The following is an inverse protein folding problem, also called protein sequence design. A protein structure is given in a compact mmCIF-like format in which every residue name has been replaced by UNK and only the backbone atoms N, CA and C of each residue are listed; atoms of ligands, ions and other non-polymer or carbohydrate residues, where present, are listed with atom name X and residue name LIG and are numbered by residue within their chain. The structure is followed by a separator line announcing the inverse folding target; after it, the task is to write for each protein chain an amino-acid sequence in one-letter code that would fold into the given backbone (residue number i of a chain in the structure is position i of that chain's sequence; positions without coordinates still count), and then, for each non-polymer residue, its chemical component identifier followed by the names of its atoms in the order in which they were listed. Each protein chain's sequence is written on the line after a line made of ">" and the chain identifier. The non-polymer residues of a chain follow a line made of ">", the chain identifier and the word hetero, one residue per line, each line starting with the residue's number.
data_IF_222770545414
#
_entry.id   IF_222770545414
#
_cell.length_a   1.000
_cell.length_b   1.000
_cell.length_c   1.000
_cell.angle_alpha   90.00
_cell.angle_beta   90.00
_cell.angle_gamma   90.00
#
_symmetry.space_group_name_H-M   'P 1'
#
loop_
_entity.id
_entity.type
_entity.pdbx_description
1 polymer ?
#
# COMPACT_ATOMS: atom_id res chain seq x y z
N UNK A 1 3.07 4.93 19.76
CA UNK A 1 4.30 4.04 19.41
C UNK A 1 4.36 4.49 18.01
N UNK A 2 5.58 5.33 18.15
CA UNK A 2 5.89 6.07 16.59
C UNK A 2 5.85 5.24 15.48
N UNK A 3 5.04 5.51 14.45
CA UNK A 3 5.07 5.51 12.76
C UNK A 3 6.77 5.80 12.19
N UNK A 4 6.96 4.69 11.42
CA UNK A 4 8.17 5.11 11.01
C UNK A 4 8.37 4.10 9.97
N UNK A 5 7.86 4.34 8.71
CA UNK A 5 8.61 4.34 7.41
C UNK A 5 8.79 5.78 6.58
N UNK A 6 10.09 5.96 7.16
CA UNK A 6 10.64 7.15 6.08
C UNK A 6 9.44 7.23 4.52
N UNK A 7 8.99 8.18 3.86
CA UNK A 7 8.25 8.26 2.82
C UNK A 7 9.39 8.02 1.80
N UNK A 8 9.32 6.29 1.06
CA UNK A 8 10.88 6.06 0.11
C UNK A 8 10.28 6.06 -1.53
N UNK A 9 11.31 6.94 -2.00
CA UNK A 9 11.12 6.55 -3.22
C UNK A 9 11.74 5.82 -3.96
N UNK A 10 10.33 5.19 -4.39
CA UNK A 10 11.01 3.82 -5.35
C UNK A 10 10.60 4.42 -6.78
N UNK A 11 11.73 5.26 -7.29
CA UNK A 11 11.58 5.63 -8.85
C UNK A 11 12.56 4.56 -9.99
N UNK A 12 11.77 4.19 -10.85
CA UNK A 12 12.38 2.90 -12.17
C UNK A 12 13.13 4.18 -13.04
N UNK A 13 14.64 4.47 -12.75
CA UNK A 13 15.51 4.58 -13.50
C UNK A 13 16.66 3.83 -13.59
N UNK A 14 16.84 2.90 -14.66
CA UNK A 14 17.82 2.10 -14.98
C UNK A 14 19.38 2.88 -14.54
N UNK A 15 20.49 2.51 -13.97
CA UNK A 15 21.19 2.76 -13.73
C UNK A 15 21.90 2.37 -14.41
N UNK A 16 23.02 3.12 -14.93
CA UNK A 16 24.28 2.11 -16.08
C UNK A 16 25.42 1.49 -14.91
N UNK A 17 25.84 0.70 -14.35
CA UNK A 17 26.43 0.34 -13.44
C UNK A 17 28.16 1.32 -13.55
N UNK A 18 28.20 2.04 -12.85
CA UNK A 18 29.96 2.72 -12.38
C UNK A 18 30.31 4.05 -13.44
N UNK A 19 29.79 4.99 -12.11
CA UNK A 19 30.54 6.20 -12.64
C UNK A 19 31.53 5.98 -11.32
N UNK A 20 32.79 6.82 -11.70
CA UNK A 20 33.99 6.63 -10.57
C UNK A 20 32.97 7.47 -9.11
N UNK A 21 33.55 7.29 -8.79
CA UNK A 21 33.33 8.23 -7.19
C UNK A 21 34.00 9.35 -7.18
N UNK A 22 32.71 10.25 -7.82
CA UNK A 22 33.28 12.07 -7.62
C UNK A 22 32.54 11.97 -6.29
N UNK A 23 32.87 13.15 -5.52
CA UNK A 23 32.03 13.83 -4.54
C UNK A 23 30.81 14.45 -4.68
N UNK A 24 29.54 13.83 -3.77
CA UNK A 24 28.45 14.02 -4.33
C UNK A 24 27.93 15.96 -4.10
N UNK A 25 27.19 16.35 -5.83
CA UNK A 25 27.12 17.69 -5.64
C UNK A 25 26.68 18.25 -5.01
N UNK A 26 26.65 19.52 -4.70
CA UNK A 26 26.00 20.30 -3.79
C UNK A 26 24.28 20.55 -4.21
N UNK A 27 23.75 20.09 -2.93
CA UNK A 27 22.04 20.03 -2.99
C UNK A 27 21.43 21.89 -3.26
N UNK A 28 21.96 22.87 -2.34
CA UNK A 28 21.17 23.92 -2.72
C UNK A 28 21.16 24.37 -3.76
N UNK A 29 21.75 24.06 -4.73
CA UNK A 29 21.67 25.37 -5.78
C UNK A 29 20.16 23.94 -6.47
N UNK A 30 20.29 23.10 -6.61
CA UNK A 30 19.30 22.20 -7.26
C UNK A 30 17.39 22.28 -6.01
N UNK A 31 17.81 22.02 -5.12
CA UNK A 31 16.85 22.54 -4.06
C UNK A 31 15.94 23.88 -4.33
N UNK A 32 16.71 24.50 -4.30
CA UNK A 32 16.32 26.06 -4.54
C UNK A 32 15.60 26.38 -5.91
N UNK A 33 15.90 25.57 -7.14
CA UNK A 33 15.35 25.77 -8.40
C UNK A 33 13.79 25.22 -8.27
N UNK A 34 13.76 23.75 -7.45
CA UNK A 34 12.97 23.18 -7.00
C UNK A 34 12.05 23.59 -6.22
N UNK A 35 12.03 24.18 -5.17
CA UNK A 35 11.09 24.85 -4.34
C UNK A 35 9.88 25.32 -5.03
N UNK A 36 9.51 26.53 -5.48
CA UNK A 36 8.83 27.26 -6.51
C UNK A 36 8.29 26.08 -7.02
N UNK A 37 8.99 25.17 -8.15
CA UNK A 37 7.65 24.10 -8.87
C UNK A 37 7.59 23.15 -8.10
N UNK A 38 7.83 22.87 -6.73
CA UNK A 38 7.15 21.77 -5.69
C UNK A 38 5.79 22.59 -5.35
N UNK A 39 5.89 23.86 -4.60
CA UNK A 39 5.00 25.00 -4.24
C UNK A 39 3.84 24.73 -5.12
N UNK A 40 4.39 25.25 -6.79
CA UNK A 40 3.07 24.93 -7.91
C UNK A 40 2.68 24.10 -7.94
N UNK A 41 3.03 22.91 -7.83
CA UNK A 41 2.41 21.57 -8.40
C UNK A 41 1.50 21.06 -7.10
N UNK A 42 2.10 21.89 -5.93
CA UNK A 42 1.12 21.21 -4.83
C UNK A 42 0.43 22.46 -4.56
N UNK A 43 0.14 24.03 -4.83
CA UNK A 43 0.19 24.89 -4.36
C UNK A 43 -0.09 25.00 -2.71
N UNK A 44 0.90 24.26 -2.01
CA UNK A 44 1.10 24.71 -0.76
C UNK A 44 2.81 24.91 -0.92
N UNK A 45 2.82 26.29 0.49
CA UNK A 45 4.28 27.15 0.63
C UNK A 45 5.03 26.40 1.92
N UNK A 46 6.22 26.15 1.30
CA UNK A 46 7.43 25.68 2.70
C UNK A 46 6.81 27.04 3.54
N UNK A 47 6.60 26.45 4.83
CA UNK A 47 6.86 27.30 6.10
C UNK A 47 8.17 27.54 6.32
N UNK A 48 9.29 26.69 6.32
CA UNK A 48 10.35 26.54 6.77
C UNK A 48 11.30 25.94 5.61
N UNK A 49 12.43 26.40 5.33
CA UNK A 49 13.28 25.34 4.46
C UNK A 49 13.76 23.79 4.52
N UNK A 50 13.67 23.04 3.88
CA UNK A 50 13.84 21.88 3.95
C UNK A 50 15.11 21.19 4.66
N UNK A 51 15.68 20.66 5.51
CA UNK A 51 16.72 20.36 5.78
C UNK A 51 17.09 18.72 4.29
N UNK A 52 18.06 18.73 3.93
CA UNK A 52 18.87 17.57 3.58
C UNK A 52 20.02 17.05 3.29
N UNK A 53 20.11 15.68 2.51
CA UNK A 53 21.52 15.53 2.95
C UNK A 53 21.82 14.29 2.01
N UNK A 54 23.13 13.53 2.32
CA UNK A 54 22.89 12.19 1.54
C UNK A 54 23.38 11.09 2.35
N UNK A 55 23.03 9.86 1.90
CA UNK A 55 23.03 8.63 2.79
C UNK A 55 23.78 7.73 1.83
N UNK A 56 24.42 6.36 2.59
CA UNK A 56 24.87 5.60 1.30
C UNK A 56 24.27 4.29 1.70
N UNK A 57 24.00 4.46 0.67
CA UNK A 57 22.94 2.23 0.48
C UNK A 57 23.54 1.38 1.87
N UNK A 58 24.36 1.50 2.88
CA UNK A 58 24.89 0.86 4.15
C UNK A 58 24.09 2.08 5.41
N UNK A 59 23.77 3.23 5.15
CA UNK A 59 23.43 3.82 6.29
C UNK A 59 21.73 3.76 6.27
N UNK A 60 21.29 3.96 4.39
CA UNK A 60 20.01 3.75 4.12
C UNK A 60 19.56 2.33 4.84
N UNK A 61 20.03 1.13 4.55
CA UNK A 61 19.84 0.14 5.44
C UNK A 61 20.05 -0.03 6.62
N UNK A 62 20.91 0.54 7.25
CA UNK A 62 20.77 0.47 8.60
C UNK A 62 19.30 1.36 8.68
N UNK A 63 18.85 2.24 8.31
CA UNK A 63 17.53 3.07 8.63
C UNK A 63 16.26 2.12 8.66
N UNK A 64 16.31 1.71 7.48
CA UNK A 64 15.58 0.76 7.29
C UNK A 64 14.67 -0.44 8.19
N UNK A 65 16.30 -1.11 8.25
CA UNK A 65 16.09 -2.15 9.47
C UNK A 65 15.56 -2.05 10.93
N UNK A 66 16.38 -0.91 11.67
CA UNK A 66 15.76 -0.29 12.50
C UNK A 66 14.49 0.00 12.99
N UNK A 67 13.92 0.75 11.12
CA UNK A 67 12.72 1.07 10.87
C UNK A 67 11.75 0.28 11.34
N UNK A 68 12.14 -0.47 10.34
CA UNK A 68 10.80 -2.39 10.30
C UNK A 68 10.78 -3.06 12.19
N UNK A 69 12.09 -3.43 12.65
CA UNK A 69 12.24 -3.30 14.10
C UNK A 69 11.50 -2.47 15.29
N UNK A 70 11.68 -1.29 14.85
CA UNK A 70 10.72 -0.15 15.76
C UNK A 70 9.45 -0.19 15.46
N UNK A 71 8.78 -0.33 14.44
CA UNK A 71 7.35 -0.27 14.33
C UNK A 71 6.61 -1.83 14.33
N UNK A 72 7.48 -3.01 13.86
CA UNK A 72 6.42 -3.69 13.62
C UNK A 72 6.66 -4.92 14.81
N UNK A 73 8.21 -4.78 15.21
CA UNK A 73 8.64 -6.10 16.00
C UNK A 73 8.82 -7.48 15.61
N UNK A 74 9.71 -8.14 15.46
CA UNK A 74 9.27 -9.72 15.52
C UNK A 74 7.66 -10.16 15.66
N UNK A 75 7.51 -10.18 16.35
CA UNK A 75 6.06 -10.94 16.64
C UNK A 75 5.06 -10.19 15.86
N UNK A 76 4.76 -8.98 15.96
CA UNK A 76 3.73 -8.57 14.80
C UNK A 76 3.74 -9.38 13.01
N UNK A 77 5.10 -8.35 12.79
CA UNK A 77 5.60 -9.14 11.38
C UNK A 77 5.15 -10.64 10.98
N UNK A 78 5.45 -11.83 12.26
CA UNK A 78 5.14 -12.93 12.14
C UNK A 78 3.61 -13.23 11.98
N UNK A 79 2.67 -12.24 12.80
CA UNK A 79 1.68 -12.91 13.20
C UNK A 79 0.58 -12.23 11.51
N UNK A 80 1.68 -10.93 11.01
CA UNK A 80 1.06 -10.87 9.78
C UNK A 80 0.88 -11.45 8.45
N UNK A 81 2.62 -12.40 8.68
CA UNK A 81 2.72 -12.81 7.13
C UNK A 81 2.21 -14.06 7.64
N UNK A 82 1.76 -14.40 8.86
CA UNK A 82 0.69 -15.73 9.15
C UNK A 82 -0.63 -15.87 8.54
N UNK A 83 -0.99 -14.63 8.52
CA UNK A 83 -2.46 -13.94 8.20
C UNK A 83 -2.37 -14.20 6.46
N UNK A 84 -1.32 -13.47 6.18
CA UNK A 84 -1.20 -13.81 4.49
C UNK A 84 -1.32 -14.70 3.91
N UNK A 85 -0.29 -16.03 4.58
CA UNK A 85 -0.31 -17.09 4.52
C UNK A 85 -1.63 -17.99 4.35
N UNK A 86 -2.01 -17.77 5.06
CA UNK A 86 -3.56 -18.62 5.38
C UNK A 86 -4.38 -17.92 4.54
N UNK A 87 -4.32 -16.47 3.95
CA UNK A 87 -5.50 -16.04 3.33
C UNK A 87 -4.82 -16.50 1.69
N UNK A 88 -3.57 -16.76 1.69
CA UNK A 88 -3.45 -17.54 -0.08
C UNK A 88 -2.59 -16.01 -0.54
N UNK A 89 -1.96 -15.06 0.08
CA UNK A 89 -1.07 -13.85 -0.23
C UNK A 89 0.13 -14.27 -0.78
N UNK A 90 0.77 -14.93 0.19
CA UNK A 90 2.03 -15.73 0.90
C UNK A 90 1.96 -17.30 0.35
N UNK A 91 3.49 -17.01 0.18
CA UNK A 91 3.26 -19.14 -0.32
C UNK A 91 4.29 -19.58 1.23
N UNK A 92 4.62 -19.00 2.11
CA UNK A 92 5.21 -18.75 3.23
C UNK A 92 4.93 -17.77 4.12
N UNK A 93 5.68 -17.73 5.72
CA UNK A 93 5.78 -16.83 6.31
C UNK A 93 7.14 -16.15 6.53
N UNK A 94 8.01 -17.05 5.85
CA UNK A 94 9.88 -16.88 6.23
C UNK A 94 10.07 -15.84 5.09
N UNK A 95 9.48 -15.94 4.08
CA UNK A 95 9.62 -15.00 2.88
C UNK A 95 9.33 -14.01 2.84
N UNK A 96 8.75 -13.56 3.84
CA UNK A 96 8.04 -11.89 4.14
C UNK A 96 8.87 -10.63 4.68
N UNK A 97 9.50 -10.91 5.83
CA UNK A 97 10.34 -10.08 6.60
C UNK A 97 11.39 -9.96 5.78
N UNK A 98 12.50 -10.96 5.54
CA UNK A 98 14.10 -11.06 4.36
C UNK A 98 13.30 -9.96 3.13
N UNK A 99 11.82 -10.45 2.44
CA UNK A 99 12.06 -9.64 1.09
C UNK A 99 11.56 -8.71 1.46
N UNK A 100 10.58 -8.13 2.12
CA UNK A 100 10.33 -6.75 2.21
C UNK A 100 11.95 -5.84 2.45
N UNK A 101 12.72 -5.92 3.65
CA UNK A 101 13.93 -5.19 3.94
C UNK A 101 14.55 -5.15 2.63
N UNK A 102 15.10 -6.31 2.32
CA UNK A 102 15.72 -6.30 0.99
C UNK A 102 15.53 -5.30 -0.36
N UNK A 103 13.85 -5.44 -0.66
CA UNK A 103 13.20 -5.08 -1.79
C UNK A 103 13.14 -3.45 -1.52
N UNK A 104 12.97 -3.11 -0.05
CA UNK A 104 12.83 -1.51 0.11
C UNK A 104 14.67 -0.92 -0.42
N UNK A 105 15.39 -2.14 -0.01
CA UNK A 105 16.93 -1.15 0.15
C UNK A 105 17.05 -1.49 -1.01
N UNK A 106 17.10 -2.30 -1.86
CA UNK A 106 17.25 -2.18 -3.71
C UNK A 106 16.51 -1.45 -4.09
N UNK A 107 15.45 -0.66 -4.15
CA UNK A 107 14.96 0.37 -4.64
C UNK A 107 15.18 2.09 -4.18
N UNK A 108 15.22 1.81 -3.09
CA UNK A 108 15.26 3.88 -2.45
C UNK A 108 16.07 4.13 -2.86
N UNK A 109 16.09 5.27 -2.94
CA UNK A 109 16.94 6.24 -3.95
C UNK A 109 16.94 7.46 -2.71
N UNK A 110 15.99 8.14 -2.55
CA UNK A 110 15.60 9.00 -1.66
C UNK A 110 14.54 8.47 -0.34
N UNK A 111 15.29 9.75 0.44
CA UNK A 111 13.55 9.45 1.69
C UNK A 111 13.48 10.35 2.47
N UNK A 112 12.07 10.89 2.95
CA UNK A 112 12.34 11.75 3.83
C UNK A 112 11.90 11.14 5.15
N UNK A 113 12.54 11.99 6.63
CA UNK A 113 12.60 11.28 7.72
C UNK A 113 11.45 12.44 8.35
N UNK A 114 10.42 12.02 8.67
CA UNK A 114 9.72 12.87 9.19
C UNK A 114 10.07 13.36 11.29
N UNK A 115 10.57 12.60 11.52
CA UNK A 115 11.52 12.49 12.45
C UNK A 115 12.49 13.92 12.99
N UNK A 116 13.22 13.96 12.23
CA UNK A 116 14.02 14.62 11.89
C UNK A 116 14.58 15.94 10.65
N UNK A 117 13.06 16.06 10.24
CA UNK A 117 12.49 16.95 9.24
C UNK A 117 13.64 16.98 7.64
N UNK A 118 14.01 16.35 7.51
CA UNK A 118 15.03 15.96 6.38
C UNK A 118 14.99 15.31 5.62
N UNK A 119 15.18 15.06 4.70
CA UNK A 119 15.09 14.28 3.39
C UNK A 119 16.41 13.54 2.66
N UNK A 120 16.64 12.88 2.54
CA UNK A 120 18.04 12.13 2.12
C UNK A 120 17.97 11.58 0.88
N UNK A 121 18.98 11.85 0.54
CA UNK A 121 19.34 11.04 -1.32
C UNK A 121 20.45 10.02 -1.19
N UNK A 122 20.36 9.07 -2.20
CA UNK A 122 21.25 7.89 -2.02
C UNK A 122 22.49 8.32 -2.44
N UNK A 123 23.71 8.59 -2.35
CA UNK A 123 24.89 8.65 -2.96
C UNK A 123 24.60 7.92 -4.20
N UNK A 124 25.37 8.94 -5.62
CA UNK A 124 25.92 8.26 -6.81
C UNK A 124 24.73 8.15 -7.68
N UNK A 125 23.34 9.51 -7.03
CA UNK A 125 22.31 9.86 -7.98
C UNK A 125 23.08 11.29 -8.88
N UNK A 126 22.47 11.77 -9.78
CA UNK A 126 23.23 12.78 -10.14
C UNK A 126 22.31 13.21 -11.72
N UNK A 127 22.59 14.53 -11.92
CA UNK A 127 21.72 15.00 -13.11
C UNK A 127 20.42 14.94 -13.15
N UNK A 128 19.05 14.11 -13.92
CA UNK A 128 18.09 13.86 -14.35
C UNK A 128 17.57 13.06 -13.39
N UNK A 129 17.81 12.31 -12.66
CA UNK A 129 17.87 11.29 -11.93
C UNK A 129 17.59 11.96 -10.27
N UNK A 130 18.72 12.76 -10.03
CA UNK A 130 18.90 13.51 -8.37
C UNK A 130 17.85 14.64 -8.64
N UNK A 131 17.51 15.38 -9.62
CA UNK A 131 16.43 16.52 -9.56
C UNK A 131 15.01 15.38 -9.40
N UNK A 132 14.44 14.81 -10.01
CA UNK A 132 13.41 13.11 -9.85
C UNK A 132 13.11 13.13 -8.19
N UNK A 133 14.36 12.45 -7.87
CA UNK A 133 14.25 12.20 -6.49
C UNK A 133 14.36 13.08 -5.16
N UNK A 134 15.09 14.32 -6.01
CA UNK A 134 14.77 15.84 -4.72
C UNK A 134 13.33 16.21 -4.55
N UNK A 135 12.63 16.27 -6.16
CA UNK A 135 11.49 16.58 -6.60
C UNK A 135 10.23 15.93 -5.33
N UNK A 136 10.63 15.11 -5.72
CA UNK A 136 9.37 14.06 -4.68
C UNK A 136 10.11 13.67 -3.28
N UNK A 137 11.04 13.78 -2.57
CA UNK A 137 11.22 14.16 -1.23
C UNK A 137 11.00 15.36 -0.89
N UNK A 138 10.94 16.42 -1.70
CA UNK A 138 10.41 17.86 -1.06
C UNK A 138 9.16 17.95 -1.05
N UNK A 139 8.11 17.03 -1.67
CA UNK A 139 7.01 17.06 -1.76
C UNK A 139 6.82 16.56 -0.23
N UNK A 140 7.32 15.62 -0.19
CA UNK A 140 7.03 14.69 1.52
C UNK A 140 7.53 15.91 2.25
N UNK A 141 8.58 16.59 2.29
CA UNK A 141 8.90 17.55 3.31
C UNK A 141 7.64 18.71 3.31
N UNK A 142 7.09 19.23 2.05
CA UNK A 142 6.44 20.20 2.46
C UNK A 142 4.97 19.51 2.76
N UNK A 143 4.62 18.33 2.51
CA UNK A 143 3.32 17.81 3.37
C UNK A 143 3.48 17.96 4.83
N UNK A 144 4.57 17.51 5.64
CA UNK A 144 5.18 17.42 6.56
C UNK A 144 4.64 18.59 7.44
N UNK A 145 5.27 19.64 6.31
CA UNK A 145 5.02 21.01 7.11
C UNK A 145 3.85 21.37 7.60
N UNK A 146 2.43 20.65 6.82
CA UNK A 146 1.16 20.61 6.44
C UNK A 146 0.12 20.27 7.29
N UNK A 147 1.08 18.69 7.26
CA UNK A 147 0.44 17.95 8.32
C UNK A 147 1.07 16.81 8.59
N UNK A 148 1.14 16.45 9.89
CA UNK A 148 1.79 15.75 10.83
C UNK A 148 1.89 14.14 9.71
N UNK A 149 3.02 13.98 9.08
CA UNK A 149 3.04 12.86 8.29
C UNK A 149 3.36 11.22 8.91
N UNK A 150 3.80 12.12 10.54
CA UNK A 150 3.90 10.68 11.55
C UNK A 150 2.87 10.55 11.75
N UNK A 151 1.62 11.37 11.84
CA UNK A 151 0.73 11.03 13.00
C UNK A 151 -0.44 10.10 11.89
N UNK A 152 -0.08 10.90 10.78
CA UNK A 152 -1.31 10.51 9.77
C UNK A 152 -0.64 9.18 9.10
N UNK A 153 0.25 8.21 9.17
CA UNK A 153 0.77 7.11 9.20
C UNK A 153 1.01 6.03 10.21
N UNK A 154 0.76 6.43 11.13
CA UNK A 154 0.54 5.40 12.66
C UNK A 154 0.07 4.48 13.15
N UNK A 155 0.94 4.07 14.06
CA UNK A 155 0.18 2.54 14.29
C UNK A 155 -1.54 2.45 14.86
N UNK A 156 -1.88 1.30 14.53
CA UNK A 156 -3.59 1.41 14.81
C UNK A 156 -4.62 1.45 13.49
N UNK A 157 -3.95 2.33 12.27
CA UNK A 157 -4.96 1.93 11.15
C UNK A 157 -5.13 0.64 10.59
N UNK A 158 -6.11 0.32 10.22
CA UNK A 158 -6.34 -0.89 10.08
C UNK A 158 -5.78 -0.94 8.05
N UNK A 159 -5.12 -2.06 7.49
CA UNK A 159 -4.26 -2.22 6.92
C UNK A 159 -4.76 -2.03 5.76
N UNK A 160 -6.18 -1.46 5.21
CA UNK A 160 -6.85 -0.94 3.95
C UNK A 160 -6.73 0.78 3.42
N UNK A 161 -7.47 1.01 5.14
CA UNK A 161 -6.97 2.29 4.98
C UNK A 161 -5.40 3.26 5.16
N UNK A 162 -4.57 2.32 5.48
CA UNK A 162 -3.08 2.66 5.55
C UNK A 162 -2.61 2.57 4.24
N UNK A 163 -3.18 1.81 3.37
CA UNK A 163 -2.49 1.75 1.97
C UNK A 163 -3.50 3.06 1.24
N UNK A 164 -5.02 3.31 1.89
CA UNK A 164 -5.25 4.72 0.93
C UNK A 164 -4.74 5.53 1.32
N UNK A 165 -4.00 5.72 2.81
CA UNK A 165 -3.02 7.68 3.45
C UNK A 165 -1.81 6.82 2.62
N UNK A 166 -1.51 5.92 2.30
CA UNK A 166 0.30 5.83 2.07
C UNK A 166 -0.13 6.14 0.22
N UNK A 167 -1.38 6.06 0.01
CA UNK A 167 -1.42 6.38 -1.61
C UNK A 167 -1.37 7.65 -2.16
N UNK A 168 -2.52 8.40 -0.71
CA UNK A 168 -2.74 9.71 -0.92
C UNK A 168 -1.20 10.67 -1.04
N UNK A 169 -0.54 10.13 -0.03
CA UNK A 169 0.71 11.17 0.21
C UNK A 169 2.10 10.46 -0.78
N UNK A 170 1.98 9.28 -1.31
CA UNK A 170 2.88 9.15 -1.99
C UNK A 170 2.55 9.35 -3.96
N UNK A 171 1.11 9.36 -3.42
CA UNK A 171 0.29 9.94 -5.33
C UNK A 171 0.93 10.69 -5.13
N UNK A 172 0.22 12.20 -4.76
CA UNK A 172 0.44 13.63 -4.66
C UNK A 172 2.37 13.72 -5.01
N UNK A 173 3.61 13.00 -4.20
CA UNK A 173 4.36 13.30 -4.54
C UNK A 173 5.00 12.78 -6.04
N UNK A 174 4.60 11.55 -6.24
CA UNK A 174 4.76 11.09 -7.81
C UNK A 174 3.73 11.64 -8.52
N UNK A 175 2.47 12.15 -8.93
CA UNK A 175 2.53 12.96 -9.28
C UNK A 175 2.63 14.74 -9.72
N UNK A 176 3.57 14.81 -8.82
CA UNK A 176 4.14 16.37 -8.84
C UNK A 176 5.82 16.09 -9.45
N UNK A 177 5.85 14.53 -9.44
CA UNK A 177 7.33 14.68 -10.19
C UNK A 177 7.22 13.95 -11.41
N UNK A 178 6.38 13.27 -12.01
CA UNK A 178 5.25 12.97 -13.37
C UNK A 178 5.35 14.76 -14.09
N UNK A 179 4.77 15.30 -13.41
CA UNK A 179 4.54 16.96 -14.10
C UNK A 179 5.57 17.31 -14.16
N UNK A 180 6.77 17.16 -13.98
CA UNK A 180 8.54 17.71 -13.89
C UNK A 180 8.88 17.30 -14.74
N UNK A 181 8.79 15.93 -15.03
CA UNK A 181 9.44 15.05 -16.10
C UNK A 181 8.73 15.73 -17.37
N UNK A 182 7.03 15.55 -17.29
CA UNK A 182 6.62 16.21 -18.54
C UNK A 182 6.97 17.59 -19.19
N UNK A 183 7.50 18.56 -18.23
CA UNK A 183 7.55 19.87 -18.55
C UNK A 183 6.92 20.88 -18.22
N UNK A 184 6.25 20.41 -17.12
CA UNK A 184 4.69 21.14 -16.39
C UNK A 184 3.45 20.99 -17.72
N UNK A 185 3.24 19.94 -18.13
CA UNK A 185 2.40 19.33 -19.31
C UNK A 185 0.91 18.85 -18.10
N UNK A 186 -0.29 18.87 -18.62
CA UNK A 186 -1.12 18.57 -17.98
C UNK A 186 -1.18 16.92 -18.02
N UNK A 187 -1.42 16.12 -17.65
CA UNK A 187 -0.90 14.64 -17.80
C UNK A 187 -2.26 14.46 -17.48
N UNK A 188 -3.62 14.69 -17.20
CA UNK A 188 -4.79 13.98 -17.08
C UNK A 188 -5.15 13.82 -18.98
N UNK A 189 -5.00 14.70 -19.40
CA UNK A 189 -5.48 14.46 -21.29
C UNK A 189 -4.82 13.35 -21.79
N UNK A 190 -3.94 12.45 -21.15
CA UNK A 190 -3.12 11.66 -21.84
C UNK A 190 -3.27 10.10 -21.83
N UNK A 191 -4.70 9.58 -22.63
CA UNK A 191 -4.77 8.65 -22.99
C UNK A 191 -3.63 7.90 -22.82
N UNK A 192 -3.71 6.13 -21.77
CA UNK A 192 -2.33 5.26 -22.23
C UNK A 192 -1.23 5.89 -21.29
N UNK A 193 -1.66 6.60 -20.59
CA UNK A 193 0.16 7.23 -19.93
C UNK A 193 -0.06 6.23 -18.76
N UNK A 194 -1.28 5.89 -17.63
CA UNK A 194 -0.84 5.28 -16.28
C UNK A 194 -0.61 3.83 -17.34
N UNK A 195 -0.63 3.07 -18.67
CA UNK A 195 -0.61 1.82 -18.64
C UNK A 195 1.11 1.88 -18.79
N UNK A 196 1.75 3.18 -19.84
CA UNK A 196 2.89 3.18 -20.20
C UNK A 196 3.46 3.64 -18.65
N UNK A 197 2.95 4.50 -17.97
CA UNK A 197 3.94 4.52 -16.54
C UNK A 197 3.86 3.05 -15.88
N UNK A 198 2.79 2.43 -15.29
CA UNK A 198 2.90 1.27 -15.18
C UNK A 198 4.25 0.11 -15.24
N UNK A 199 3.99 0.09 -16.99
CA UNK A 199 4.95 -0.81 -17.59
C UNK A 199 6.46 -0.42 -17.68
N UNK A 200 6.46 1.18 -17.53
CA UNK A 200 7.71 1.62 -17.11
C UNK A 200 8.27 1.41 -15.79
N UNK A 201 7.23 1.63 -14.92
CA UNK A 201 7.80 1.57 -13.66
C UNK A 201 8.01 -0.46 -13.47
N UNK A 202 7.62 -1.46 -13.65
CA UNK A 202 7.82 -2.31 -13.79
C UNK A 202 9.14 -2.90 -14.52
N UNK A 203 9.24 -2.40 -15.39
CA UNK A 203 10.99 -2.53 -16.32
C UNK A 203 11.45 -2.24 -15.54
N UNK A 204 12.13 -1.05 -14.88
CA UNK A 204 12.55 -0.37 -14.46
C UNK A 204 13.13 -1.32 -13.12
N UNK A 205 12.23 -1.68 -11.95
CA UNK A 205 12.50 -1.93 -10.99
C UNK A 205 12.52 -4.03 -11.26
N UNK A 206 11.98 -4.23 -12.06
CA UNK A 206 12.12 -5.89 -12.68
C UNK A 206 13.98 -6.01 -13.40
N UNK A 207 14.68 -5.44 -12.99
CA UNK A 207 16.28 -5.24 -13.39
C UNK A 207 17.01 -6.01 -12.12
N UNK A 208 15.96 -5.52 -10.91
CA UNK A 208 16.34 -5.47 -9.42
C UNK A 208 16.15 -7.43 -9.24
N UNK A 209 17.20 -8.02 -8.78
CA UNK A 209 17.03 -9.75 -8.57
C UNK A 209 15.85 -9.55 -7.44
N UNK A 210 15.94 -8.99 -6.31
CA UNK A 210 15.56 -8.38 -4.97
C UNK A 210 14.10 -8.22 -5.79
N UNK A 211 13.55 -7.52 -6.32
CA UNK A 211 12.10 -7.44 -7.29
C UNK A 211 11.90 -8.33 -7.63
N UNK A 212 12.46 -8.99 -8.28
CA UNK A 212 12.05 -10.33 -9.18
C UNK A 212 11.39 -11.23 -8.92
N UNK A 213 12.54 -11.76 -7.73
CA UNK A 213 12.27 -12.88 -6.15
C UNK A 213 11.04 -12.64 -5.49
N UNK A 214 10.79 -11.33 -5.09
CA UNK A 214 9.63 -10.93 -3.77
C UNK A 214 8.64 -11.48 -4.15
N UNK A 215 7.82 -11.62 -3.27
CA UNK A 215 6.21 -12.58 -3.17
C UNK A 215 5.48 -11.02 -3.93
N UNK A 216 4.50 -11.84 -4.73
CA UNK A 216 3.53 -10.64 -5.66
C UNK A 216 3.09 -9.65 -4.42
N UNK A 217 2.37 -9.95 -3.32
CA UNK A 217 1.92 -8.73 -2.19
C UNK A 217 3.09 -7.55 -1.80
N UNK A 218 4.53 -8.32 -2.07
CA UNK A 218 5.50 -7.03 -1.65
C UNK A 218 5.76 -6.49 -2.47
N UNK A 219 5.74 -7.12 -3.72
CA UNK A 219 6.09 -6.05 -4.88
C UNK A 219 5.06 -5.05 -5.71
N UNK A 220 4.06 -5.43 -5.56
CA UNK A 220 2.90 -4.51 -6.20
C UNK A 220 2.24 -3.74 -4.83
N UNK A 221 2.28 -4.28 -3.73
CA UNK A 221 2.30 -3.62 -1.94
C UNK A 221 2.99 -2.30 -2.37
N UNK A 222 4.52 -2.15 -2.63
CA UNK A 222 5.13 -1.50 -2.86
C UNK A 222 5.19 -0.22 -3.99
N UNK A 223 4.31 -0.82 -5.45
CA UNK A 223 4.47 0.16 -6.48
C UNK A 223 3.13 0.93 -6.37
N UNK A 224 2.18 0.16 -5.95
CA UNK A 224 0.50 0.54 -6.08
C UNK A 224 0.59 1.45 -5.15
N UNK A 225 0.51 2.21 -4.06
CA UNK A 225 1.06 3.33 -3.53
C UNK A 225 1.15 4.62 -4.62
N UNK A 226 2.20 4.18 -5.12
CA UNK A 226 3.06 5.26 -6.10
C UNK A 226 1.85 5.25 -7.64
N UNK A 227 1.93 4.03 -8.00
CA UNK A 227 0.62 4.21 -9.33
C UNK A 227 -0.60 4.63 -9.11
N UNK A 228 -1.33 3.99 -7.87
CA UNK A 228 -2.84 4.47 -8.09
C UNK A 228 -3.00 5.47 -7.30
N UNK A 229 -2.05 6.17 -6.17
CA UNK A 229 -2.41 7.48 -5.54
C UNK A 229 -1.83 8.59 -6.77
N UNK A 230 -1.07 8.55 -7.57
CA UNK A 230 -1.10 9.58 -8.83
C UNK A 230 -2.04 9.84 -9.48
N UNK A 231 -2.82 8.13 -10.11
CA UNK A 231 -3.72 8.23 -10.76
C UNK A 231 -4.91 8.96 -10.09
N UNK A 232 -5.27 8.41 -8.57
CA UNK A 232 -6.09 9.12 -7.64
C UNK A 232 -5.86 10.82 -7.72
N UNK A 233 -4.44 11.47 -7.49
CA UNK A 233 -4.38 12.71 -7.72
C UNK A 233 -4.28 13.65 -8.60
N UNK A 234 -4.39 12.77 -10.00
CA UNK A 234 -4.82 13.31 -11.22
C UNK A 234 -6.27 13.44 -11.68
N UNK A 235 -7.03 12.94 -11.15
CA UNK A 235 -8.51 12.79 -10.98
C UNK A 235 -9.12 13.91 -10.18
N UNK A 236 -8.46 14.13 -8.87
CA UNK A 236 -8.91 15.18 -7.82
C UNK A 236 -8.10 16.53 -8.46
N UNK A 237 -7.00 16.26 -8.94
CA UNK A 237 -6.66 17.44 -9.47
C UNK A 237 -8.31 18.41 -10.85
N UNK A 238 -8.52 17.89 -11.24
CA UNK A 238 -9.81 17.76 -11.92
C UNK A 238 -10.96 18.23 -11.24
N UNK A 239 -11.19 18.27 -9.84
CA UNK A 239 -12.40 18.72 -8.83
C UNK A 239 -12.78 19.64 -8.61
N UNK A 240 -13.72 20.48 -8.32
CA UNK A 240 -13.55 21.60 -7.46
C UNK A 240 -12.95 21.75 -6.17
N UNK A 241 -12.61 20.25 -5.31
CA UNK A 241 -12.11 20.33 -4.60
C UNK A 241 -10.08 20.23 -4.67
N UNK A 242 -9.56 20.72 -6.15
CA UNK A 242 -8.45 20.95 -6.27
C UNK A 242 -7.28 21.87 -5.69
N UNK A 243 -7.78 22.44 -4.65
CA UNK A 243 -7.40 23.94 -4.22
C UNK A 243 -6.77 23.75 -2.97
N UNK A 244 -7.39 22.18 -2.45
CA UNK A 244 -7.18 21.40 -1.30
C UNK A 244 -6.45 20.12 -1.08
N UNK A 245 -6.11 19.54 0.08
CA UNK A 245 -5.77 18.98 0.08
C UNK A 245 -6.30 17.38 0.20
N UNK A 246 -6.26 16.56 0.10
CA UNK A 246 -6.97 15.21 -0.14
C UNK A 246 -6.44 14.60 1.74
N UNK A 247 -6.10 15.51 2.66
CA UNK A 247 -5.64 15.27 4.26
C UNK A 247 -6.89 15.57 5.33
N UNK A 248 -6.30 15.02 6.40
CA UNK A 248 -7.36 15.28 7.28
C UNK A 248 -8.67 14.42 7.13
N UNK A 249 -9.77 15.40 7.70
CA UNK A 249 -10.75 14.46 7.25
C UNK A 249 -10.94 13.74 5.84
N UNK A 250 -10.56 14.56 5.10
CA UNK A 250 -10.34 14.11 3.30
C UNK A 250 -9.70 12.98 3.24
N UNK A 251 -9.07 12.61 3.98
CA UNK A 251 -8.06 11.49 3.78
C UNK A 251 -8.92 9.93 3.03
N UNK A 252 -8.50 9.74 2.48
CA UNK A 252 -9.58 8.12 1.59
C UNK A 252 -9.41 7.05 2.22
N UNK A 253 -10.15 6.42 2.86
CA UNK A 253 -10.33 5.29 4.10
C UNK A 253 -10.38 3.96 3.41
N UNK A 254 -10.08 3.57 2.30
CA UNK A 254 -10.09 2.43 1.59
C UNK A 254 -9.02 2.59 0.46
N UNK A 255 -8.73 1.29 -0.47
CA UNK A 255 -8.09 1.04 -1.53
C UNK A 255 -9.36 1.38 -2.32
N UNK A 256 -10.05 1.06 -2.39
CA UNK A 256 -11.26 1.32 -3.21
C UNK A 256 -11.63 2.59 -3.65
N UNK A 257 -11.55 3.49 -2.68
CA UNK A 257 -11.67 5.12 -2.91
C UNK A 257 -10.28 5.69 -3.50
N UNK A 258 -9.13 4.99 -3.64
CA UNK A 258 -8.20 5.11 -4.31
C UNK A 258 -7.88 4.76 -5.45
N UNK A 259 -8.20 3.45 -6.20
CA UNK A 259 -8.56 2.51 -7.60
C UNK A 259 -9.73 3.09 -8.00
N UNK A 260 -10.82 3.34 -7.24
CA UNK A 260 -11.92 4.51 -8.11
C UNK A 260 -12.14 5.76 -7.82
N UNK A 261 -11.88 6.49 -8.01
CA UNK A 261 -12.16 7.62 -7.37
C UNK A 261 -13.01 8.41 -7.50
N UNK A 262 -13.82 8.08 -8.43
CA UNK A 262 -15.49 8.27 -8.31
C UNK A 262 -16.17 8.03 -6.94
N UNK A 263 -15.82 6.66 -6.88
CA UNK A 263 -16.11 6.65 -5.56
C UNK A 263 -16.19 7.37 -4.31
N UNK A 264 -14.60 7.73 -4.11
CA UNK A 264 -14.19 8.69 -3.10
C UNK A 264 -15.33 10.08 -3.35
N UNK A 265 -15.44 10.60 -4.59
CA UNK A 265 -16.39 11.68 -4.63
C UNK A 265 -17.53 11.79 -4.58
N UNK A 266 -18.01 10.64 -4.90
CA UNK A 266 -19.99 10.14 -3.96
C UNK A 266 -19.92 10.13 -2.84
N UNK A 267 -18.81 10.30 -2.07
CA UNK A 267 -19.28 10.02 -0.77
C UNK A 267 -19.06 8.53 -0.27
N UNK A 268 -18.99 7.72 -1.00
CA UNK A 268 -18.94 6.03 -0.66
C UNK A 268 -18.21 5.31 0.39
N UNK A 269 -18.31 5.05 1.01
CA UNK A 269 -16.97 4.68 2.31
C UNK A 269 -17.24 3.16 2.64
N UNK A 270 -16.29 2.76 2.92
CA UNK A 270 -16.13 0.79 3.48
C UNK A 270 -16.94 0.65 4.70
N UNK A 271 -17.61 -0.04 4.21
CA UNK A 271 -18.51 -1.07 5.49
C UNK A 271 -17.49 -1.59 6.71
N UNK A 272 -17.67 -0.96 7.83
CA UNK A 272 -17.08 -1.42 8.62
C UNK A 272 -17.45 -3.04 9.27
N UNK A 273 -16.65 -3.96 9.21
CA UNK A 273 -17.41 -5.57 9.23
C UNK A 273 -16.33 -5.35 10.92
N UNK A 274 -17.26 -6.44 11.69
CA UNK A 274 -17.11 -7.06 13.22
C UNK A 274 -17.40 -8.30 13.45
N UNK A 275 -16.11 -8.48 14.03
CA UNK A 275 -17.05 -9.92 14.79
C UNK A 275 -17.33 -9.42 16.11
N UNK A 276 -18.80 -10.38 16.42
CA UNK A 276 -19.45 -10.29 17.71
C UNK A 276 -19.56 -11.55 18.79
N UNK A 277 -18.40 -12.35 18.71
CA UNK A 277 -18.18 -13.39 18.99
C UNK A 277 -16.62 -13.06 19.43
N UNK A 278 -16.22 -14.10 20.65
CA UNK A 278 -14.58 -14.10 20.94
C UNK A 278 -14.57 -15.48 20.31
N UNK A 279 -14.74 -16.21 19.97
CA UNK A 279 -14.47 -16.97 19.28
C UNK A 279 -12.90 -18.13 19.58
N UNK A 280 -12.65 -17.18 21.03
CA UNK A 280 -11.09 -17.77 21.30
C UNK A 280 -10.28 -16.98 21.32
N UNK A 281 -8.45 -17.11 21.74
CA UNK A 281 -7.46 -16.11 21.58
C UNK A 281 -7.60 -15.95 20.20
N UNK A 282 -7.30 -14.54 19.80
CA UNK A 282 -7.05 -13.61 18.60
C UNK A 282 -5.65 -13.83 18.76
N UNK A 283 -4.99 -14.49 17.16
CA UNK A 283 -3.44 -13.84 17.11
C UNK A 283 -3.25 -12.48 16.50
N UNK A 284 -4.04 -12.29 15.59
CA UNK A 284 -4.29 -11.25 14.58
C UNK A 284 -5.44 -10.53 13.83
N UNK A 285 -6.53 -9.27 13.82
CA UNK A 285 -7.32 -8.97 13.10
C UNK A 285 -6.88 -7.47 11.88
N UNK A 286 -7.63 -7.90 11.08
CA UNK A 286 -7.51 -6.73 10.49
C UNK A 286 -8.36 -6.81 8.91
N UNK A 287 -8.18 -5.75 8.08
CA UNK A 287 -9.11 -5.78 6.78
C UNK A 287 -8.03 -6.26 5.25
N UNK A 288 -8.17 -6.78 4.30
CA UNK A 288 -7.78 -7.21 3.63
C UNK A 288 -7.80 -5.84 2.41
N UNK A 289 -8.97 -5.20 2.20
CA UNK A 289 -9.38 -4.24 1.12
C UNK A 289 -8.92 -4.66 -0.40
N UNK A 290 -9.80 -3.43 -1.23
CA UNK A 290 -9.88 -4.02 -2.83
C UNK A 290 -8.59 -4.15 -3.39
N UNK A 291 -7.59 -3.26 -3.17
CA UNK A 291 -6.19 -3.91 -3.36
C UNK A 291 -5.53 -5.09 -3.47
N UNK A 292 -5.50 -5.71 -2.24
CA UNK A 292 -5.18 -6.87 -1.44
C UNK A 292 -5.92 -8.18 -2.40
N UNK A 293 -7.42 -7.81 -2.94
CA UNK A 293 -8.19 -9.01 -2.94
C UNK A 293 -7.85 -8.93 -4.70
N UNK A 294 -7.71 -7.88 -5.47
CA UNK A 294 -6.93 -7.56 -6.76
C UNK A 294 -5.94 -8.49 -6.95
N UNK A 295 -5.03 -8.40 -5.76
CA UNK A 295 -3.60 -9.30 -6.01
C UNK A 295 -3.76 -10.65 -5.53
N UNK A 296 -5.37 -11.59 -4.47
CA UNK A 296 -5.31 -12.30 -4.33
C UNK A 296 -6.05 -13.08 -5.94
N UNK A 297 -7.03 -12.69 -6.36
CA UNK A 297 -7.43 -13.13 -7.54
C UNK A 297 -6.19 -13.24 -8.78
N UNK A 298 -4.94 -12.53 -9.09
CA UNK A 298 -4.03 -12.83 -9.86
C UNK A 298 -3.42 -13.65 -8.81
N UNK A 299 -2.60 -14.16 -7.39
CA UNK A 299 -2.37 -14.93 -6.94
C UNK A 299 -2.67 -16.08 -7.35
N UNK A 300 -4.32 -16.49 -7.77
CA UNK A 300 -4.55 -17.59 -6.83
C UNK A 300 -5.40 -18.16 -8.51
N UNK A 301 -5.05 -17.11 -9.61
CA UNK A 301 -5.82 -16.91 -11.61
C UNK A 301 -4.68 -16.66 -11.97
N UNK A 302 -5.08 -16.41 -13.18
CA UNK A 302 -4.19 -15.61 -14.28
C UNK A 302 -4.43 -14.63 -14.45
N UNK A 303 -5.03 -13.83 -13.22
CA UNK A 303 -5.06 -12.35 -12.85
C UNK A 303 -3.58 -11.54 -13.46
N UNK A 304 -4.07 -10.30 -13.99
CA UNK A 304 -2.51 -9.48 -14.15
C UNK A 304 -3.06 -8.20 -13.59
N UNK A 305 -2.08 -7.53 -12.69
CA UNK A 305 -1.54 -6.38 -12.03
C UNK A 305 -1.81 -5.10 -12.64
N UNK A 306 -2.36 -4.65 -13.60
CA UNK A 306 -1.96 -3.62 -14.32
C UNK A 306 -3.20 -2.58 -15.23
N UNK A 307 -2.96 -1.31 -15.07
CA UNK A 307 -3.20 -0.11 -15.55
C UNK A 307 -4.18 0.18 -14.24
N UNK A 308 -5.56 0.58 -15.04
CA UNK A 308 -6.69 0.61 -14.24
C UNK A 308 -7.63 -1.02 -13.82
N UNK A 309 -7.50 -1.36 -12.55
CA UNK A 309 -8.01 -2.19 -11.70
C UNK A 309 -9.83 -1.80 -12.01
N UNK A 310 -10.43 -3.10 -12.61
CA UNK A 310 -11.63 -2.94 -12.36
C UNK A 310 -12.41 -2.94 -10.89
N UNK A 311 -13.32 -2.46 -10.43
CA UNK A 311 -14.36 -2.25 -9.48
C UNK A 311 -14.98 -4.21 -9.05
N UNK A 312 -14.74 -4.11 -7.97
CA UNK A 312 -14.87 -5.66 -7.56
C UNK A 312 -16.36 -5.91 -6.48
N UNK A 313 -16.82 -4.68 -6.42
CA UNK A 313 -17.92 -4.45 -5.48
C UNK A 313 -17.76 -4.97 -4.43
N UNK A 314 -16.50 -4.28 -3.67
CA UNK A 314 -16.07 -4.46 -2.05
C UNK A 314 -16.77 -3.85 -1.48
N UNK A 315 -17.43 -4.27 -0.71
CA UNK A 315 -18.23 -2.93 0.32
C UNK A 315 -17.41 -2.93 1.60
N UNK A 316 -16.65 -3.95 2.09
CA UNK A 316 -16.23 -3.63 3.06
C UNK A 316 -15.66 -5.44 3.59
N UNK A 317 -14.62 -5.41 4.27
CA UNK A 317 -14.14 -7.18 4.99
C UNK A 317 -13.70 -6.94 6.47
N UNK A 318 -13.75 -8.15 6.60
CA UNK A 318 -12.53 -8.42 8.11
C UNK A 318 -12.08 -9.98 8.32
N UNK A 319 -10.89 -10.36 8.23
CA UNK A 319 -10.31 -11.16 8.74
C UNK A 319 -9.84 -11.22 10.10
N UNK A 320 -10.38 -12.49 10.98
CA UNK A 320 -9.53 -12.50 11.96
C UNK A 320 -8.76 -14.38 11.96
N UNK A 321 -8.15 -14.28 12.70
CA UNK A 321 -6.75 -15.69 12.74
C UNK A 321 -6.70 -15.71 14.10
N UNK A 322 -7.58 -16.91 14.77
CA UNK A 322 -7.93 -17.23 15.86
C UNK A 322 -7.04 -18.37 16.27
N UNK A 323 -6.38 -18.62 17.56
CA UNK A 323 -5.41 -19.53 17.93
C UNK A 323 -6.16 -21.01 18.81
N UNK A 324 -5.60 -21.88 18.23
CA UNK A 324 -6.63 -23.26 19.00
C UNK A 324 -5.55 -23.95 19.03
N UNK A 325 -5.47 -25.11 20.08
CA UNK A 325 -4.78 -26.24 20.11
C UNK A 325 -3.78 -26.75 19.01
N UNK A 326 -4.86 -27.19 18.15
CA UNK A 326 -5.14 -27.89 16.46
C UNK A 326 -4.16 -26.30 15.70
N UNK A 327 -3.86 -25.97 16.13
CA UNK A 327 -3.28 -24.50 15.16
C UNK A 327 -3.93 -23.35 14.55
N UNK A 328 -3.37 -22.14 14.06
CA UNK A 328 -4.08 -21.50 13.99
C UNK A 328 -5.61 -21.51 12.63
N UNK A 329 -6.59 -20.31 12.98
CA UNK A 329 -7.27 -20.98 12.14
C UNK A 329 -7.69 -19.92 11.31
N UNK A 330 -7.95 -19.27 10.24
CA UNK A 330 -8.58 -18.13 9.80
C UNK A 330 -9.88 -17.96 9.44
N UNK A 331 -10.89 -16.47 9.75
CA UNK A 331 -12.62 -17.02 9.27
C UNK A 331 -12.10 -15.43 8.94
N UNK A 332 -12.22 -15.33 7.63
CA UNK A 332 -12.16 -14.15 6.56
C UNK A 332 -14.15 -13.67 6.63
N UNK A 333 -14.62 -12.44 5.99
CA UNK A 333 -16.23 -12.02 6.39
C UNK A 333 -15.87 -11.20 5.17
N UNK A 334 -16.42 -11.36 4.02
CA UNK A 334 -16.44 -10.33 2.80
C UNK A 334 -17.83 -9.49 2.74
N UNK A 335 -18.19 -8.16 2.87
CA UNK A 335 -19.16 -7.88 2.27
C UNK A 335 -19.74 -7.24 1.10
N UNK A 336 -20.45 -7.18 0.46
CA UNK A 336 -20.29 -7.01 -1.08
C UNK A 336 -21.68 -5.53 -1.26
N UNK A 337 -21.21 -5.13 -2.37
CA UNK A 337 -22.01 -3.96 -2.50
C UNK A 337 -23.72 -4.73 -3.00
N UNK A 338 -22.99 -5.91 -4.36
CA UNK A 338 -24.48 -6.60 -4.55
C UNK A 338 -24.37 -7.50 -4.53
N UNK A 339 -25.33 -8.92 -4.90
CA UNK A 339 -25.37 -10.53 -4.41
C UNK A 339 -24.71 -10.58 -5.54
N UNK A 340 -24.67 -10.15 -7.22
CA UNK A 340 -24.29 -10.53 -8.12
C UNK A 340 -22.29 -10.73 -7.78
N UNK A 341 -21.98 -9.64 -7.07
CA UNK A 341 -20.42 -9.65 -6.84
C UNK A 341 -19.44 -10.72 -6.11
N UNK A 342 -20.85 -10.85 -4.98
CA UNK A 342 -20.33 -12.27 -4.00
C UNK A 342 -20.76 -13.69 -5.18
N UNK A 343 -21.69 -13.66 -5.39
CA UNK A 343 -21.52 -14.96 -6.64
C UNK A 343 -20.24 -14.61 -7.57
N UNK A 344 -20.03 -14.12 -8.51
CA UNK A 344 -18.54 -13.83 -8.87
C UNK A 344 -17.33 -13.86 -8.47
N UNK A 345 -17.36 -13.15 -7.22
CA UNK A 345 -16.32 -13.96 -6.28
C UNK A 345 -16.15 -15.31 -5.73
N UNK A 346 -17.29 -15.57 -5.59
CA UNK A 346 -17.17 -17.08 -4.85
C UNK A 346 -17.60 -17.99 -6.14
N UNK A 347 -17.19 -18.21 -7.56
CA UNK A 347 -17.49 -18.90 -8.53
C UNK A 347 -15.95 -18.96 -8.66
N UNK A 348 -15.25 -17.69 -8.96
CA UNK A 348 -14.19 -17.57 -9.09
C UNK A 348 -12.73 -17.62 -7.97
N UNK A 349 -12.33 -16.79 -7.53
CA UNK A 349 -11.38 -16.60 -6.71
C UNK A 349 -12.03 -17.42 -5.16
N UNK A 350 -13.07 -17.49 -4.44
CA UNK A 350 -13.68 -18.12 -3.51
C UNK A 350 -13.59 -19.57 -4.14
N UNK A 351 -13.99 -20.58 -5.16
CA UNK A 351 -13.86 -21.58 -5.58
C UNK A 351 -12.03 -21.99 -5.41
N UNK A 352 -10.94 -21.54 -5.75
CA UNK A 352 -9.99 -22.06 -5.67
C UNK A 352 -9.58 -21.73 -3.85
N UNK A 353 -9.91 -20.73 -3.50
CA UNK A 353 -9.73 -20.82 -1.81
C UNK A 353 -10.18 -21.78 -1.17
N UNK A 354 -11.66 -22.16 -2.02
CA UNK A 354 -12.05 -23.39 -1.68
C UNK A 354 -11.74 -24.83 -1.38
N UNK A 355 -11.24 -24.52 -2.65
CA UNK A 355 -9.84 -25.94 -3.62
C UNK A 355 -8.72 -26.15 -2.95
N UNK A 356 -8.35 -25.62 -1.72
CA UNK A 356 -7.01 -25.69 -1.04
C UNK A 356 -6.86 -26.46 -0.11
N UNK A 357 -5.99 -27.79 -0.16
CA UNK A 357 -5.87 -28.73 0.52
C UNK A 357 -4.75 -28.33 0.98
N UNK A 358 -4.72 -29.43 2.27
CA UNK A 358 -3.67 -29.43 3.23
C UNK A 358 -4.16 -30.72 4.07
N UNK A 359 -2.76 -31.55 4.71
CA UNK A 359 -3.46 -32.36 5.49
C UNK A 359 -3.38 -32.26 6.72
N UNK A 360 -5.50 -33.14 7.31
CA UNK A 360 -6.07 -32.10 8.32
C UNK A 360 -6.59 -30.94 8.36
N UNK A 361 -6.31 -30.40 7.52
CA UNK A 361 -7.16 -28.85 7.59
C UNK A 361 -8.51 -29.06 6.21
N UNK A 362 -9.36 -28.22 6.81
CA UNK A 362 -10.61 -27.74 5.82
C UNK A 362 -11.02 -26.21 5.44
N UNK A 363 -11.43 -26.29 4.12
CA UNK A 363 -11.95 -25.00 4.18
C UNK A 363 -13.17 -24.80 3.77
N UNK A 364 -14.11 -23.40 4.02
CA UNK A 364 -15.59 -23.24 3.68
C UNK A 364 -15.47 -21.92 3.09
N UNK A 365 -16.12 -22.17 2.09
CA UNK A 365 -16.29 -20.81 0.98
C UNK A 365 -17.82 -20.38 1.12
N UNK A 366 -18.83 -20.06 1.54
CA UNK A 366 -20.02 -19.80 1.47
C UNK A 366 -20.29 -18.31 1.29
N UNK A 367 -21.80 -18.07 1.07
CA UNK A 367 -22.18 -17.02 0.62
C UNK A 367 -23.25 -17.40 1.77
N UNK A 368 -23.15 -15.89 2.96
CA UNK A 368 -24.14 -15.59 3.71
C UNK A 368 -24.77 -14.02 3.75
N UNK A 369 -25.78 -13.56 4.67
CA UNK A 369 -26.07 -12.17 4.97
C UNK A 369 -25.27 -11.98 6.61
N UNK A 370 -24.55 -10.40 6.47
CA UNK A 370 -23.95 -10.17 7.46
C UNK A 370 -25.29 -8.60 7.64
N UNK A 371 -25.98 -9.13 8.83
CA UNK A 371 -26.99 -7.94 8.79
C UNK A 371 -27.94 -7.31 7.60
N UNK A 372 -28.23 -8.58 6.75
CA UNK A 372 -28.96 -8.33 5.64
C UNK A 372 -28.15 -7.93 4.21
N UNK A 373 -26.92 -7.61 4.21
CA UNK A 373 -26.03 -7.21 3.01
C UNK A 373 -25.57 -8.51 2.90
N UNK A 374 -25.83 -8.75 1.68
CA UNK A 374 -24.55 -9.73 0.60
C UNK A 374 -23.41 -10.16 1.35
N UNK A 375 -22.74 -11.15 1.33
CA UNK A 375 -21.48 -11.18 2.20
C UNK A 375 -20.94 -12.91 2.16
N UNK A 376 -19.62 -13.05 1.73
CA UNK A 376 -18.54 -14.76 2.05
C UNK A 376 -17.98 -14.48 3.07
N UNK A 377 -18.34 -15.75 3.22
CA UNK A 377 -17.74 -16.54 4.97
C UNK A 377 -16.75 -17.29 3.90
N UNK A 378 -15.19 -17.08 4.53
CA UNK A 378 -13.79 -18.02 4.38
C UNK A 378 -13.38 -18.60 4.97
N UNK A 379 -13.71 -19.76 5.18
CA UNK A 379 -12.38 -20.04 6.98
C UNK A 379 -11.60 -21.39 6.08
N UNK A 380 -10.19 -20.97 6.58
CA UNK A 380 -9.19 -21.99 6.26
C UNK A 380 -9.25 -22.31 7.45
N UNK A 381 -8.97 -23.84 8.19
CA UNK A 381 -8.64 -24.17 9.54
C UNK A 381 -8.06 -25.74 9.87
N UNK A 382 -7.44 -25.92 10.60
CA UNK A 382 -7.36 -27.45 10.71
C UNK A 382 -8.62 -28.00 11.17
N UNK A 383 -8.81 -29.28 10.84
CA UNK A 383 -10.14 -29.86 11.04
C UNK A 383 -10.47 -30.44 13.13
N UNK A 384 -9.62 -30.22 12.74
CA UNK A 384 -9.84 -30.25 14.71
C UNK A 384 -10.09 -29.18 15.24
N UNK A 385 -10.07 -27.87 14.55
CA UNK A 385 -10.64 -26.59 15.66
C UNK A 385 -11.78 -26.61 15.82
N UNK A 386 -12.20 -26.20 17.23
CA UNK A 386 -13.29 -26.12 18.13
C UNK A 386 -14.38 -25.29 17.32
N UNK A 387 -13.74 -23.93 16.67
CA UNK A 387 -14.50 -23.32 15.68
C UNK A 387 -15.81 -24.05 14.80
N UNK A 388 -15.07 -25.35 14.53
CA UNK A 388 -16.29 -25.61 13.53
C UNK A 388 -17.57 -25.90 14.24
N UNK A 389 -17.86 -26.32 15.37
CA UNK A 389 -19.02 -26.36 15.96
C UNK A 389 -19.63 -25.29 16.34
N UNK A 390 -19.27 -23.97 16.10
CA UNK A 390 -20.12 -23.13 16.34
C UNK A 390 -19.13 -21.64 15.42
N UNK A 391 -19.43 -21.24 14.30
CA UNK A 391 -18.36 -20.48 13.80
C UNK A 391 -18.67 -19.01 13.86
N UNK A 392 -17.50 -18.63 14.10
CA UNK A 392 -17.30 -17.26 14.30
C UNK A 392 -18.78 -16.13 13.79
N UNK A 393 -19.32 -15.12 14.39
CA UNK A 393 -20.34 -14.31 13.47
C UNK A 393 -19.52 -13.19 13.29
N UNK A 394 -20.00 -12.32 12.28
CA UNK A 394 -20.26 -10.86 12.14
C UNK A 394 -21.07 -9.92 11.84
N UNK A 395 -21.30 -9.00 12.23
CA UNK A 395 -21.73 -7.54 12.26
C UNK A 395 -21.03 -6.74 11.70
N UNK A 396 -22.34 -5.40 10.83
CA UNK A 396 -21.87 -4.48 10.42
C UNK A 396 -21.83 -3.32 11.41
N UNK A 397 -20.97 -2.55 11.41
CA UNK A 397 -20.99 -1.40 12.49
C UNK A 397 -22.10 -0.41 11.55
N UNK A 398 -22.76 0.46 12.52
CA UNK A 398 -23.79 1.45 12.08
C UNK A 398 -22.41 2.56 11.93
N UNK A 399 -22.84 3.25 10.76
CA UNK A 399 -21.97 4.09 10.38
C UNK A 399 -22.38 5.60 11.78
N UNK A 400 -21.63 6.03 12.54
CA UNK A 400 -21.55 7.55 13.48
C UNK A 400 -22.44 8.10 12.72
#
# INVERSE_FOLDING_TARGET
>A
MRSLLGLITVLAAAVPARAAVQAPPPLDAIVDSLQPYVEGATRLRFKERPRYGWRTEAQIRKYIDRSVAERMGARRLGEVALAYHLLGLLPDTSSYRKGMSNLYVAQLRGLYDPKTDTLYCRTGLSGPQLREVLTHELVHALQDQHTDLQALLEDGMENDARFAARATVEGQAMFATLRLLAGGRNLVSYSGLWNWITESLRLGQGQSAEFRNAPRLLREGLVAPYLYGAQFMSYWQGTDAADSMPFGERLPRSSEQILHPERYVSGDRPIAVRFIDDGGPVITEDVVGEFEMHLLEAQLGDGVISGTLPALGWGGDRYRVYRSAAGPALVWYIVWDAAADGRRFNEGTGARLGARTRAGWRALVESVAVDGRPATRYIWAPAAWEGWAALPAARVEKPD
#
